data_IF_390310137928
#
_entry.id   IF_390310137928
#
_cell.length_a   1.000
_cell.length_b   1.000
_cell.length_c   1.000
_cell.angle_alpha   90.00
_cell.angle_beta   90.00
_cell.angle_gamma   90.00
#
_symmetry.space_group_name_H-M   'P 1'
#
loop_
_entity.id
_entity.type
_entity.pdbx_description
1 polymer ?
#
# COMPACT_ATOMS: atom_id res chain seq x y z
N UNK A 1 -12.87 -10.53 -9.30
CA UNK A 1 -12.77 -9.18 -8.66
C UNK A 1 -11.03 -8.09 -9.01
N UNK A 2 -12.01 -7.27 -8.34
CA UNK A 2 -10.99 -5.81 -9.19
C UNK A 2 -10.54 -5.37 -7.54
N UNK A 3 -8.89 -5.01 -7.49
CA UNK A 3 -8.55 -4.38 -6.25
C UNK A 3 -8.17 -2.63 -7.11
N UNK A 4 -8.75 -1.91 -6.34
CA UNK A 4 -8.71 -0.60 -6.46
C UNK A 4 -7.49 0.01 -5.58
N UNK A 5 -6.89 0.47 -6.14
CA UNK A 5 -5.61 1.69 -4.86
C UNK A 5 -5.94 2.90 -5.54
N UNK A 6 -6.41 3.74 -4.79
CA UNK A 6 -6.85 5.27 -4.45
C UNK A 6 -5.38 5.60 -5.15
N UNK A 7 -5.92 6.93 -6.23
CA UNK A 7 -4.67 8.14 -6.67
C UNK A 7 -3.77 8.44 -5.36
N UNK A 8 -4.58 9.04 -4.70
CA UNK A 8 -4.13 9.60 -3.23
C UNK A 8 -3.07 8.78 -2.46
N UNK A 9 -3.53 7.36 -2.59
CA UNK A 9 -2.60 6.36 -1.90
C UNK A 9 -1.36 6.04 -2.46
N UNK A 10 -1.25 6.13 -4.32
CA UNK A 10 -0.05 5.89 -4.27
C UNK A 10 0.95 6.79 -4.39
N UNK A 11 0.60 8.50 -3.91
CA UNK A 11 1.40 9.08 -3.02
C UNK A 11 2.35 9.22 -1.98
N UNK A 12 1.64 8.10 -1.42
CA UNK A 12 2.29 7.45 -0.42
C UNK A 12 3.11 6.55 -0.19
N UNK A 13 3.78 6.17 -1.35
CA UNK A 13 4.83 5.30 -1.43
C UNK A 13 5.84 5.41 -0.85
N UNK A 14 6.65 5.25 0.33
CA UNK A 14 7.51 5.83 0.69
C UNK A 14 8.80 4.83 0.72
N UNK A 15 8.41 3.60 1.00
CA UNK A 15 9.64 2.15 1.67
C UNK A 15 10.58 3.16 0.64
N UNK A 16 11.98 2.94 1.31
CA UNK A 16 13.58 3.34 0.82
C UNK A 16 13.53 1.56 -0.18
N UNK A 17 14.42 1.84 -0.62
CA UNK A 17 14.95 0.43 -1.65
C UNK A 17 15.33 -0.44 -0.74
N UNK A 18 16.05 -0.75 0.47
CA UNK A 18 16.26 -1.75 1.12
C UNK A 18 15.47 -1.88 1.71
N UNK A 19 14.49 -1.69 2.13
CA UNK A 19 13.05 -2.00 2.64
C UNK A 19 12.44 -2.74 2.04
N UNK A 20 11.81 -1.98 0.53
CA UNK A 20 11.74 -3.08 -0.36
C UNK A 20 12.34 -4.25 -0.81
N UNK A 21 13.73 -4.28 -0.78
CA UNK A 21 14.60 -5.24 -0.81
C UNK A 21 14.45 -6.27 -0.05
N UNK A 22 14.43 -6.25 1.25
CA UNK A 22 14.36 -6.99 2.44
C UNK A 22 12.78 -7.84 2.21
N UNK A 23 12.11 -6.98 1.66
CA UNK A 23 10.28 -7.36 1.48
C UNK A 23 10.44 -8.03 0.72
N UNK A 24 10.96 -8.06 -0.68
CA UNK A 24 10.70 -9.24 -1.68
C UNK A 24 11.45 -10.47 -1.02
N UNK A 25 12.69 -10.04 -0.72
CA UNK A 25 13.87 -11.38 -0.25
C UNK A 25 12.81 -12.67 0.41
N UNK A 26 12.26 -11.96 1.65
CA UNK A 26 11.18 -12.43 2.19
C UNK A 26 10.14 -13.02 1.55
N UNK A 27 9.62 -12.69 0.81
CA UNK A 27 8.83 -13.51 -0.37
C UNK A 27 9.61 -14.38 -1.25
N UNK A 28 10.75 -13.99 -1.45
CA UNK A 28 11.74 -15.09 -2.15
C UNK A 28 12.02 -16.73 -1.06
N UNK A 29 11.94 -16.32 -0.14
CA UNK A 29 12.49 -16.87 1.59
C UNK A 29 11.20 -17.70 1.22
N UNK A 30 9.86 -17.16 0.95
CA UNK A 30 8.15 -17.80 1.80
C UNK A 30 8.35 -17.55 3.29
N UNK A 31 8.75 -16.24 3.39
CA UNK A 31 8.84 -15.94 5.04
C UNK A 31 7.36 -15.78 5.02
N UNK A 32 6.84 -15.26 6.30
CA UNK A 32 5.61 -14.96 6.45
C UNK A 32 5.47 -13.58 6.38
N UNK A 33 4.56 -12.92 5.69
CA UNK A 33 4.66 -11.77 5.48
C UNK A 33 3.31 -11.02 6.12
N UNK A 34 3.12 -10.08 6.51
CA UNK A 34 1.93 -9.08 7.14
C UNK A 34 1.05 -9.16 6.04
N UNK A 35 -0.68 -9.50 6.41
CA UNK A 35 -1.63 -9.47 5.11
C UNK A 35 -2.00 -8.03 5.22
N UNK A 36 -1.96 -7.57 3.87
CA UNK A 36 -3.24 -6.45 2.97
C UNK A 36 -4.09 -6.55 3.66
N UNK A 37 -4.84 -5.32 3.89
CA UNK A 37 -6.06 -5.01 4.19
C UNK A 37 -6.87 -4.51 3.04
N UNK A 38 -8.08 -4.78 2.98
CA UNK A 38 -9.13 -4.50 1.56
C UNK A 38 -10.82 -4.00 2.65
N UNK A 39 -11.27 -3.22 1.76
CA UNK A 39 -13.16 -3.20 2.48
C UNK A 39 -13.03 -3.50 0.94
N UNK A 40 -14.73 -4.22 0.84
CA UNK A 40 -15.33 -4.35 -0.10
C UNK A 40 -16.52 -3.22 0.10
N UNK A 41 -16.11 -2.56 -1.34
CA UNK A 41 -17.32 -1.16 -1.70
C UNK A 41 -18.26 -1.58 -2.81
N UNK A 42 -17.90 -3.09 -3.26
CA UNK A 42 -19.03 -3.15 -4.05
C UNK A 42 -18.93 -5.14 -4.46
N UNK A 43 -19.83 -5.56 -4.71
CA UNK A 43 -20.04 -7.21 -4.85
C UNK A 43 -18.43 -7.38 -5.98
N UNK A 44 -17.27 -7.70 -5.41
CA UNK A 44 -16.02 -8.00 -6.12
C UNK A 44 -15.30 -7.13 -6.13
N UNK A 45 -15.47 -5.51 -5.50
CA UNK A 45 -15.05 -4.59 -5.96
C UNK A 45 -14.18 -4.28 -4.35
N UNK A 46 -12.94 -4.27 -4.41
CA UNK A 46 -12.02 -4.26 -3.11
C UNK A 46 -11.52 -2.98 -3.12
N UNK A 47 -11.44 -1.70 -1.61
CA UNK A 47 -10.67 -0.78 -2.18
C UNK A 47 -9.31 -1.21 -0.77
N UNK A 48 -7.73 -1.04 -1.33
CA UNK A 48 -6.93 -1.10 -0.42
C UNK A 48 -6.85 -0.36 0.96
N UNK A 49 -6.61 -0.29 2.31
CA UNK A 49 -6.81 0.25 3.13
C UNK A 49 -5.46 0.16 3.84
N UNK A 50 -4.59 -0.71 3.70
CA UNK A 50 -3.45 -1.09 4.42
C UNK A 50 -2.64 -2.37 3.15
N UNK A 51 -1.26 -2.56 3.31
CA UNK A 51 -0.30 -3.17 2.52
C UNK A 51 0.11 -2.03 1.41
N UNK A 52 0.05 -0.64 0.84
CA UNK A 52 0.07 -0.11 0.00
C UNK A 52 1.16 -0.51 -0.79
N UNK A 53 2.50 -0.33 0.76
CA UNK A 53 4.14 -0.20 0.49
C UNK A 53 4.62 -2.14 -0.06
N UNK A 54 3.92 -2.72 0.50
CA UNK A 54 4.29 -4.20 0.23
C UNK A 54 3.49 -4.34 -1.45
N UNK A 55 2.43 -4.07 -1.74
CA UNK A 55 1.87 -4.24 -3.00
C UNK A 55 2.93 -3.46 -3.90
N UNK A 56 2.97 -2.45 -3.84
CA UNK A 56 3.95 -1.32 -4.55
C UNK A 56 5.55 -1.30 -5.03
N UNK A 57 6.07 -2.29 -3.65
CA UNK A 57 7.49 -2.95 -3.56
C UNK A 57 7.38 -4.12 -4.31
N UNK A 58 6.19 -5.03 -4.46
CA UNK A 58 6.16 -6.22 -5.14
C UNK A 58 6.04 -5.84 -6.72
N UNK A 59 5.35 -4.93 -7.21
CA UNK A 59 5.41 -4.25 -8.43
C UNK A 59 6.48 -3.29 -9.15
N UNK A 60 7.02 -3.04 -8.33
CA UNK A 60 8.23 -1.94 -8.45
C UNK A 60 9.32 -3.36 -8.90
N UNK A 61 9.47 -4.30 -8.21
CA UNK A 61 10.59 -5.31 -8.50
C UNK A 61 10.28 -6.17 -10.08
N UNK A 62 9.60 -6.20 -9.88
CA UNK A 62 8.22 -7.19 -11.46
C UNK A 62 8.55 -6.07 -12.54
N UNK A 63 8.46 -4.65 -12.19
CA UNK A 63 8.66 -3.99 -13.58
C UNK A 63 7.28 -3.38 -13.53
N UNK A 64 6.47 -3.45 -12.81
CA UNK A 64 4.83 -3.26 -13.16
C UNK A 64 4.36 -2.49 -12.01
N UNK A 65 5.17 -1.14 -11.88
CA UNK A 65 4.65 -0.02 -11.37
C UNK A 65 3.27 0.77 -11.53
N UNK A 66 2.92 0.73 -10.08
CA UNK A 66 1.27 1.51 -10.53
C UNK A 66 1.54 3.28 -10.66
N UNK A 67 1.10 3.40 -12.32
CA UNK A 67 1.12 4.81 -12.43
C UNK A 67 2.47 5.29 -13.55
N UNK A 68 3.12 5.04 -13.58
CA UNK A 68 4.72 4.80 -14.51
C UNK A 68 4.79 4.32 -15.47
N UNK A 69 5.69 4.60 -16.57
CA UNK A 69 6.03 3.54 -17.67
C UNK A 69 7.46 3.57 -17.76
N UNK A 70 8.18 4.06 -16.74
CA UNK A 70 9.87 4.24 -16.89
C UNK A 70 10.31 3.11 -16.50
N UNK A 71 11.25 2.26 -17.24
CA UNK A 71 12.62 1.77 -17.43
C UNK A 71 12.76 1.56 -15.22
N UNK A 72 12.42 1.80 -14.72
CA UNK A 72 12.43 2.27 -13.14
C UNK A 72 12.28 0.60 -12.60
N UNK A 73 13.06 -0.30 -12.55
CA UNK A 73 12.98 -1.72 -11.68
C UNK A 73 14.10 -1.53 -10.36
N UNK A 74 13.24 -1.92 -9.36
CA UNK A 74 14.04 -2.33 -8.01
C UNK A 74 15.57 -3.28 -8.33
N UNK A 75 16.29 -2.47 -7.69
CA UNK A 75 17.79 -3.39 -7.62
C UNK A 75 17.70 -3.56 -5.74
N UNK A 76 17.83 -5.14 -6.09
CA UNK A 76 17.57 -5.59 -4.43
C UNK A 76 19.29 -5.28 -4.01
N UNK A 77 19.19 -4.75 -2.48
CA UNK A 77 20.25 -4.15 -2.11
C UNK A 77 19.86 -4.34 -0.54
N UNK A 78 21.00 -4.25 0.10
CA UNK A 78 20.85 -4.32 1.97
C UNK A 78 19.76 -6.04 1.60
N UNK A 79 19.93 -7.27 1.48
CA UNK A 79 19.63 -8.16 1.59
C UNK A 79 20.37 -8.61 2.70
N UNK A 80 20.04 -8.95 3.76
CA UNK A 80 20.24 -9.47 4.74
C UNK A 80 20.42 -11.20 5.02
N UNK A 81 20.07 -11.85 4.43
CA UNK A 81 19.91 -13.18 4.56
C UNK A 81 20.26 -13.79 3.54
N UNK A 82 20.14 -12.98 2.44
CA UNK A 82 21.06 -13.99 1.11
C UNK A 82 21.71 -13.25 0.50
N UNK A 83 23.23 -12.81 0.44
CA UNK A 83 23.96 -11.94 0.12
C UNK A 83 23.87 -11.79 -1.34
N UNK A 84 23.63 -13.15 -2.09
CA UNK A 84 23.99 -13.37 -3.64
C UNK A 84 22.40 -12.77 -4.09
N UNK A 85 21.77 -12.31 -3.39
CA UNK A 85 20.22 -11.45 -3.91
C UNK A 85 20.30 -10.17 -4.59
N UNK A 86 21.80 -9.11 -3.77
CA UNK A 86 22.18 -8.19 -3.51
C UNK A 86 22.61 -7.42 -5.41
N UNK A 87 22.39 -6.55 -5.70
CA UNK A 87 22.57 -6.28 -7.04
C UNK A 87 21.42 -7.06 -8.40
N UNK A 88 20.35 -7.41 -7.92
CA UNK A 88 19.82 -8.65 -9.04
C UNK A 88 18.93 -7.62 -8.94
N UNK A 89 18.23 -7.93 -10.57
CA UNK A 89 16.78 -7.37 -10.72
C UNK A 89 15.55 -8.30 -11.06
N UNK A 90 14.68 -8.27 -10.91
CA UNK A 90 13.79 -9.70 -11.27
C UNK A 90 14.31 -10.47 -12.61
N UNK A 91 14.37 -9.84 -13.55
CA UNK A 91 14.74 -10.37 -14.59
C UNK A 91 16.01 -11.55 -14.98
N UNK A 92 17.05 -10.45 -14.08
CA UNK A 92 18.43 -10.97 -13.72
C UNK A 92 18.36 -12.77 -12.51
N UNK A 93 17.08 -12.10 -11.92
CA UNK A 93 16.84 -13.46 -11.14
C UNK A 93 17.44 -14.76 -12.15
N UNK A 94 18.26 -16.12 -11.10
CA UNK A 94 17.67 -17.75 -11.79
C UNK A 94 15.97 -17.89 -11.94
N UNK A 95 15.68 -18.75 -13.19
CA UNK A 95 14.43 -18.85 -13.80
C UNK A 95 13.47 -19.45 -12.64
N UNK A 96 14.38 -20.58 -11.47
CA UNK A 96 13.42 -20.65 -10.34
C UNK A 96 12.80 -19.67 -9.31
N UNK A 97 13.55 -19.19 -8.88
CA UNK A 97 13.02 -17.64 -8.13
C UNK A 97 12.17 -16.71 -8.75
N UNK A 98 12.31 -16.70 -10.05
CA UNK A 98 11.53 -15.49 -10.61
C UNK A 98 9.88 -16.25 -10.92
N UNK A 99 9.72 -17.40 -10.65
CA UNK A 99 8.77 -18.63 -10.80
C UNK A 99 8.25 -18.56 -9.69
N UNK A 100 9.10 -18.54 -8.73
CA UNK A 100 9.05 -18.57 -7.19
C UNK A 100 8.02 -17.25 -6.52
N UNK A 101 8.96 -15.96 -7.11
CA UNK A 101 8.34 -14.60 -7.27
C UNK A 101 6.94 -14.50 -7.77
N UNK A 102 6.64 -15.20 -8.67
CA UNK A 102 4.88 -15.34 -9.68
C UNK A 102 4.42 -15.65 -9.07
N UNK A 103 4.73 -17.17 -7.89
CA UNK A 103 3.92 -17.76 -7.15
C UNK A 103 3.38 -17.38 -6.20
N UNK A 104 4.13 -16.40 -5.16
CA UNK A 104 4.77 -16.10 -3.73
C UNK A 104 2.86 -15.49 -4.01
N UNK A 105 2.01 -15.30 -2.58
CA UNK A 105 1.23 -14.94 -2.30
C UNK A 105 0.87 -14.27 -0.98
N UNK A 106 0.45 -13.00 -1.02
CA UNK A 106 -0.22 -12.29 0.43
C UNK A 106 -1.24 -12.66 0.68
N UNK A 107 -1.54 -12.88 2.26
CA UNK A 107 -2.64 -12.84 2.46
C UNK A 107 -3.63 -11.47 2.38
N UNK A 108 -5.23 -11.92 1.97
CA UNK A 108 -5.46 -10.34 1.93
C UNK A 108 -7.31 -10.92 3.17
N UNK A 109 -6.94 -10.14 3.63
CA UNK A 109 -8.21 -9.48 4.52
C UNK A 109 -9.09 -8.62 4.48
N UNK A 110 -10.64 -9.38 4.06
CA UNK A 110 -11.77 -8.41 3.30
C UNK A 110 -12.45 -7.76 4.20
N UNK A 111 -12.56 -6.52 4.84
CA UNK A 111 -13.60 -6.10 5.55
C UNK A 111 -14.63 -6.16 4.74
N UNK A 112 -16.40 -6.68 5.59
CA UNK A 112 -17.27 -6.49 4.33
C UNK A 112 -17.58 -5.12 4.69
N UNK A 113 -18.92 -4.64 3.01
CA UNK A 113 -18.88 -3.63 2.82
C UNK A 113 -20.13 -3.37 4.68
N UNK A 114 -20.95 -4.33 4.32
CA UNK A 114 -21.88 -4.76 5.70
C UNK A 114 -21.61 -4.46 6.76
N UNK A 115 -20.15 -4.29 7.34
CA UNK A 115 -19.33 -3.81 8.42
C UNK A 115 -19.63 -2.34 8.82
N UNK A 116 -19.98 -2.37 9.92
CA UNK A 116 -20.36 -0.80 10.81
C UNK A 116 -19.30 0.12 10.73
N UNK A 117 -19.58 1.80 10.23
CA UNK A 117 -18.25 2.26 9.59
C UNK A 117 -17.15 2.68 11.04
N UNK A 118 -17.94 2.69 12.74
CA UNK A 118 -17.07 2.53 13.76
C UNK A 118 -16.32 1.39 14.08
N UNK A 119 -16.49 0.03 13.50
CA UNK A 119 -15.68 -0.98 13.38
C UNK A 119 -14.66 -0.90 12.23
N UNK A 120 -15.28 -0.49 11.50
CA UNK A 120 -14.10 -0.20 10.12
C UNK A 120 -12.88 1.11 10.69
N UNK A 121 -13.32 2.09 11.22
CA UNK A 121 -12.60 2.97 12.00
C UNK A 121 -11.26 2.16 12.72
N UNK A 122 -12.03 1.41 13.83
CA UNK A 122 -11.37 0.71 14.67
C UNK A 122 -10.34 -0.32 14.05
N UNK A 123 -10.72 -0.51 13.26
CA UNK A 123 -9.77 -2.16 12.79
C UNK A 123 -8.68 -1.27 11.62
N UNK A 124 -8.79 -0.01 11.52
CA UNK A 124 -7.87 0.54 10.44
C UNK A 124 -6.99 1.65 11.72
N UNK A 125 -7.26 1.58 12.61
CA UNK A 125 -6.55 2.69 13.76
C UNK A 125 -5.70 1.72 14.67
N UNK A 126 -5.94 0.17 14.65
CA UNK A 126 -5.42 -0.58 15.28
C UNK A 126 -4.48 -1.63 14.51
N UNK A 127 -4.72 -1.84 13.02
CA UNK A 127 -3.87 -2.21 12.29
C UNK A 127 -2.39 -1.31 12.05
N UNK A 128 -2.50 0.00 11.91
CA UNK A 128 -1.56 1.15 11.64
C UNK A 128 -0.82 1.31 13.06
N UNK A 129 -0.95 0.20 13.99
CA UNK A 129 -0.54 0.38 15.44
C UNK A 129 1.14 -0.45 15.66
N UNK A 130 1.02 -1.15 14.49
CA UNK A 130 2.14 -2.43 14.21
C UNK A 130 3.09 -2.62 13.60
N UNK A 131 3.23 -1.15 12.33
CA UNK A 131 3.81 -0.96 11.23
C UNK A 131 4.31 0.51 11.36
N UNK A 132 5.15 0.75 10.60
CA UNK A 132 5.57 2.34 9.74
C UNK A 132 3.84 3.03 10.41
N UNK A 133 4.05 3.78 11.68
CA UNK A 133 2.81 4.56 11.86
C UNK A 133 2.12 5.77 10.92
N UNK A 134 1.02 5.37 10.31
CA UNK A 134 0.48 7.07 9.81
C UNK A 134 0.42 7.94 10.29
N UNK A 135 1.09 9.14 9.62
CA UNK A 135 0.55 10.40 10.27
C UNK A 135 -1.08 10.53 10.86
N UNK A 136 -1.18 11.35 11.54
CA UNK A 136 -1.96 11.85 12.58
C UNK A 136 -3.25 12.05 11.29
N UNK A 137 -2.82 13.03 9.91
CA UNK A 137 -3.23 13.42 8.89
C UNK A 137 -4.03 12.09 7.85
N UNK A 138 -3.03 10.99 7.80
CA UNK A 138 -3.14 9.84 6.73
C UNK A 138 -4.36 8.96 7.31
N UNK A 139 -4.19 8.75 8.69
CA UNK A 139 -5.39 8.33 9.52
C UNK A 139 -6.44 9.53 9.89
N UNK A 140 -6.59 10.29 9.59
CA UNK A 140 -7.83 11.23 9.11
C UNK A 140 -8.68 11.10 7.67
N UNK A 141 -7.18 11.44 6.71
CA UNK A 141 -8.02 11.28 5.49
C UNK A 141 -8.42 9.53 5.39
N UNK A 142 -8.16 8.51 5.52
CA UNK A 142 -8.61 7.21 5.95
C UNK A 142 -10.44 7.20 6.69
N UNK A 143 -9.82 7.60 7.64
CA UNK A 143 -11.22 8.10 8.65
C UNK A 143 -12.36 8.43 7.02
N UNK A 144 -12.23 10.06 6.77
CA UNK A 144 -13.39 10.35 5.96
C UNK A 144 -13.63 9.62 4.85
N UNK A 145 -12.74 9.01 4.25
CA UNK A 145 -12.94 8.05 2.78
C UNK A 145 -13.79 6.88 3.76
N UNK A 146 -13.59 6.40 5.03
CA UNK A 146 -14.86 5.12 5.42
C UNK A 146 -16.06 5.73 5.81
N UNK A 147 -16.14 6.95 5.74
CA UNK A 147 -17.51 7.96 5.63
C UNK A 147 -18.17 8.29 5.09
N UNK A 148 -17.84 8.05 3.65
CA UNK A 148 -18.18 8.28 2.26
C UNK A 148 -17.47 9.27 1.52
N UNK A 149 -17.50 9.88 0.21
CA UNK A 149 -17.27 10.44 -0.59
C UNK A 149 -17.45 12.03 -0.39
N UNK A 150 -18.66 12.39 0.09
CA UNK A 150 -19.21 13.35 0.33
C UNK A 150 -17.95 14.07 1.77
N UNK A 151 -17.35 13.38 2.51
CA UNK A 151 -16.54 14.16 3.47
C UNK A 151 -15.63 14.69 2.73
N UNK A 152 -14.89 13.70 1.80
CA UNK A 152 -13.45 14.19 0.74
C UNK A 152 -14.08 15.26 -0.13
N UNK A 153 -15.24 15.07 -0.54
CA UNK A 153 -15.43 16.30 -1.38
C UNK A 153 -15.64 17.22 -0.91
N UNK A 154 -16.31 17.66 0.44
CA UNK A 154 -16.44 18.89 1.73
C UNK A 154 -15.05 19.12 1.93
N UNK A 155 -14.07 18.38 2.21
CA UNK A 155 -12.72 18.73 2.95
C UNK A 155 -12.01 19.43 1.27
N UNK A 156 -12.28 18.79 -0.19
CA UNK A 156 -11.34 19.28 -1.13
C UNK A 156 -12.31 20.80 -1.41
N UNK A 157 -13.53 21.08 -0.73
CA UNK A 157 -14.27 22.17 -1.54
C UNK A 157 -13.80 23.29 -0.17
N UNK A 158 -13.77 23.01 0.80
CA UNK A 158 -12.81 24.03 2.67
C UNK A 158 -12.15 24.26 1.73
N UNK A 159 -11.16 23.16 1.12
CA UNK A 159 -9.53 23.79 0.86
C UNK A 159 -8.99 24.93 -0.14
N UNK A 160 -10.39 25.19 -1.25
CA UNK A 160 -10.73 25.98 -2.29
C UNK A 160 -10.70 27.09 -1.86
N UNK A 161 -11.62 27.27 -0.56
CA UNK A 161 -12.40 28.58 -0.27
C UNK A 161 -10.84 29.16 0.21
N UNK A 162 -11.07 30.39 -0.25
CA UNK A 162 -10.38 31.33 -0.05
C UNK A 162 -10.18 32.28 1.28
N UNK A 163 -11.60 32.05 2.02
CA UNK A 163 -11.57 32.54 3.23
C UNK A 163 -11.04 31.64 4.44
N UNK A 164 -11.44 30.08 4.03
CA UNK A 164 -10.86 29.11 4.61
C UNK A 164 -9.54 29.18 5.22
N UNK A 165 -8.99 29.52 4.15
CA UNK A 165 -7.58 29.22 3.85
C UNK A 165 -6.67 30.54 4.77
N UNK A 166 -7.39 31.26 4.66
CA UNK A 166 -7.29 32.65 5.44
C UNK A 166 -7.29 32.17 7.33
N UNK A 167 -7.97 31.51 7.51
CA UNK A 167 -8.12 31.39 9.25
C UNK A 167 -7.45 30.45 9.12
N UNK A 168 -7.18 29.89 8.62
CA UNK A 168 -6.47 28.34 8.98
C UNK A 168 -4.70 28.90 8.76
N UNK A 169 -4.08 29.77 8.28
CA UNK A 169 -2.91 30.65 8.08
C UNK A 169 -2.74 31.47 8.84
N UNK A 170 -3.29 31.56 9.80
CA UNK A 170 -3.13 32.63 10.91
C UNK A 170 -2.88 31.93 12.38
#
# INVERSE_FOLDING_TARGET
>A
KELTISPDYQRLFRWEEEKQSRFVESLILEMPVPPIFVIETDDGVYELIDGLQRISSYLHFRGERLGETDDDFLVLHGCDIVDDLNGLTFNKLPKALQIKIKRSFVRMEVIKKESEISLKYHMFKRLNTGGELLSAQEIRNCTIRLLGSDGIDFLEECSKNQDFKAVINR
#
